data_IF_624625562695
#
_entry.id   IF_624625562695
#
_cell.length_a   1.000
_cell.length_b   1.000
_cell.length_c   1.000
_cell.angle_alpha   90.00
_cell.angle_beta   90.00
_cell.angle_gamma   90.00
#
_symmetry.space_group_name_H-M   'P 1'
#
loop_
_entity.id
_entity.type
_entity.pdbx_description
1 polymer ?
#
# COMPACT_ATOMS: atom_id res chain seq x y z
N UNK A 1 47.01 64.24 29.41
CA UNK A 1 47.88 63.21 29.02
C UNK A 1 47.60 62.07 30.00
N UNK A 2 46.49 61.02 29.10
CA UNK A 2 47.03 59.45 29.67
C UNK A 2 45.93 58.81 28.04
N UNK A 3 46.79 58.13 27.68
CA UNK A 3 46.44 57.56 26.39
C UNK A 3 45.94 55.61 26.95
N UNK A 4 44.80 55.88 25.95
CA UNK A 4 44.83 54.08 24.96
C UNK A 4 43.06 53.69 24.87
N UNK A 5 43.57 53.18 23.42
CA UNK A 5 42.39 52.29 23.00
C UNK A 5 42.39 50.88 23.27
N UNK A 6 40.84 50.75 23.55
CA UNK A 6 40.74 49.52 22.58
C UNK A 6 39.17 49.63 22.38
N UNK A 7 38.91 48.50 20.98
CA UNK A 7 37.49 48.54 20.61
C UNK A 7 37.45 47.09 21.12
N UNK A 8 35.84 47.42 21.46
CA UNK A 8 34.80 46.36 20.77
C UNK A 8 33.10 46.80 20.86
N UNK A 9 32.60 46.73 19.40
CA UNK A 9 30.91 46.31 19.70
C UNK A 9 30.45 45.13 20.05
N UNK A 10 29.52 45.45 20.77
CA UNK A 10 28.92 44.47 20.90
C UNK A 10 27.33 44.55 21.45
N UNK A 11 26.58 44.55 20.36
CA UNK A 11 25.11 44.36 20.40
C UNK A 11 24.21 43.20 20.17
N UNK A 12 23.45 42.48 20.74
CA UNK A 12 22.72 41.25 19.88
C UNK A 12 22.28 41.73 21.37
N UNK A 13 20.43 42.06 20.46
CA UNK A 13 19.37 41.51 20.81
C UNK A 13 18.69 40.70 19.58
N UNK A 14 18.31 38.99 19.70
CA UNK A 14 17.20 38.77 19.02
C UNK A 14 16.63 37.58 20.01
N UNK A 15 14.96 38.02 19.80
CA UNK A 15 14.29 37.60 20.44
C UNK A 15 13.56 36.49 19.33
N UNK A 16 12.98 35.51 19.77
CA UNK A 16 11.80 34.42 18.92
C UNK A 16 12.20 34.20 18.10
N UNK A 17 11.94 32.62 17.71
CA UNK A 17 10.77 32.15 16.71
C UNK A 17 10.81 30.55 17.11
N UNK A 18 9.65 29.62 17.88
CA UNK A 18 9.62 28.79 18.06
C UNK A 18 9.53 28.04 16.53
N UNK A 19 10.71 27.09 15.91
CA UNK A 19 10.19 26.47 14.34
C UNK A 19 9.63 25.35 15.08
N UNK A 20 8.69 25.10 14.95
CA UNK A 20 7.83 23.92 15.30
C UNK A 20 8.41 23.39 13.85
N UNK A 21 9.35 22.01 13.62
CA UNK A 21 9.20 21.53 12.63
C UNK A 21 8.30 20.50 12.41
N UNK A 22 7.45 20.65 12.02
CA UNK A 22 6.41 19.67 10.93
C UNK A 22 7.31 19.31 10.32
N UNK A 23 8.13 18.07 10.60
CA UNK A 23 7.99 17.33 9.26
C UNK A 23 7.52 16.85 8.92
N UNK A 24 7.94 16.87 7.72
CA UNK A 24 6.73 16.35 6.62
C UNK A 24 7.16 14.62 6.77
N UNK A 25 6.55 13.77 7.32
CA UNK A 25 6.79 12.35 7.28
C UNK A 25 6.31 12.02 5.93
N UNK A 26 7.82 11.54 5.10
CA UNK A 26 7.56 11.32 4.12
C UNK A 26 6.32 10.06 3.97
N UNK A 27 5.42 10.39 2.64
CA UNK A 27 4.54 8.79 3.05
C UNK A 27 5.72 7.45 2.35
N UNK A 28 5.19 6.27 3.02
CA UNK A 28 5.90 5.33 2.82
C UNK A 28 5.46 4.48 1.74
N UNK A 29 6.12 4.31 0.63
CA UNK A 29 5.89 3.65 -0.74
C UNK A 29 5.19 2.24 -0.72
N UNK A 30 5.45 1.47 0.41
CA UNK A 30 5.04 0.30 0.84
C UNK A 30 3.51 0.42 0.83
N UNK A 31 3.34 1.51 2.15
CA UNK A 31 2.10 1.85 2.49
C UNK A 31 1.02 2.11 1.82
N UNK A 32 1.77 2.77 0.92
CA UNK A 32 0.93 3.63 -0.35
C UNK A 32 0.23 2.50 -1.68
N UNK A 33 1.29 1.61 -2.04
CA UNK A 33 1.43 1.10 -3.20
C UNK A 33 0.48 -0.23 -2.55
N UNK A 34 0.34 -0.76 -1.27
CA UNK A 34 0.19 -1.81 -0.62
C UNK A 34 -1.75 -1.70 -0.51
N UNK A 35 -1.93 -0.32 -0.59
CA UNK A 35 -3.56 0.07 0.01
C UNK A 35 -3.78 0.59 -1.51
N UNK A 36 -3.55 0.83 -1.73
CA UNK A 36 -4.02 1.16 -3.31
C UNK A 36 -3.90 -0.44 -4.09
N UNK A 37 -3.33 -1.28 -3.97
CA UNK A 37 -3.52 -2.85 -4.74
C UNK A 37 -4.45 -3.35 -4.04
N UNK A 38 -4.84 -3.31 -2.02
CA UNK A 38 -5.65 -3.87 -1.55
C UNK A 38 -7.07 -3.34 -1.83
N UNK A 39 -7.12 -2.26 -2.18
CA UNK A 39 -8.51 -1.50 -2.51
C UNK A 39 -8.87 -1.78 -4.23
N UNK A 40 -7.89 -2.14 -5.12
CA UNK A 40 -7.98 -2.23 -6.62
C UNK A 40 -8.37 -4.14 -6.30
N UNK A 41 -8.00 -5.05 -5.78
CA UNK A 41 -8.62 -6.05 -5.22
C UNK A 41 -9.57 -5.86 -5.12
N UNK A 42 -10.45 -5.68 -4.12
CA UNK A 42 -11.69 -5.56 -3.63
C UNK A 42 -12.93 -4.90 -4.35
N UNK A 43 -12.42 -3.99 -4.86
CA UNK A 43 -12.99 -3.39 -6.21
C UNK A 43 -13.64 -3.97 -7.66
N UNK A 44 -12.44 -4.86 -7.82
CA UNK A 44 -12.02 -5.87 -9.04
C UNK A 44 -13.39 -6.98 -8.61
N UNK A 45 -13.17 -7.68 -7.41
CA UNK A 45 -13.98 -8.84 -7.10
C UNK A 45 -15.02 -8.18 -7.17
N UNK A 46 -15.38 -6.96 -6.34
CA UNK A 46 -17.00 -7.16 -6.37
C UNK A 46 -17.90 -6.70 -8.18
N UNK A 47 -16.73 -6.21 -8.53
CA UNK A 47 -17.09 -6.39 -9.95
C UNK A 47 -17.51 -7.80 -10.30
N UNK A 48 -16.24 -8.46 -10.43
CA UNK A 48 -16.64 -9.96 -10.12
C UNK A 48 -17.86 -10.74 -10.08
N UNK A 49 -18.35 -10.43 -8.62
CA UNK A 49 -19.60 -10.59 -8.46
C UNK A 49 -20.96 -10.41 -8.86
N UNK A 50 -20.77 -8.94 -9.52
CA UNK A 50 -21.51 -8.57 -10.25
C UNK A 50 -21.92 -9.19 -11.68
N UNK A 51 -20.93 -9.20 -12.54
CA UNK A 51 -20.69 -9.51 -13.86
C UNK A 51 -20.23 -11.02 -14.21
N UNK A 52 -19.40 -11.80 -13.02
CA UNK A 52 -19.35 -12.96 -13.38
C UNK A 52 -20.81 -14.21 -13.59
N UNK A 53 -20.72 -15.51 -13.72
CA UNK A 53 -21.99 -16.16 -13.59
C UNK A 53 -21.29 -17.74 -12.77
N UNK A 54 -19.93 -17.42 -12.75
CA UNK A 54 -19.25 -18.87 -12.74
C UNK A 54 -19.17 -18.66 -11.06
N UNK A 55 -19.28 -20.06 -10.64
CA UNK A 55 -19.28 -20.01 -9.11
C UNK A 55 -18.21 -20.08 -8.71
N UNK A 56 -17.42 -20.62 -9.44
CA UNK A 56 -15.70 -20.58 -8.80
C UNK A 56 -14.91 -19.05 -8.50
N UNK A 57 -15.19 -17.91 -9.79
CA UNK A 57 -14.94 -16.82 -9.50
C UNK A 57 -15.73 -16.26 -8.69
N UNK A 58 -17.06 -16.29 -8.34
CA UNK A 58 -18.05 -15.81 -7.12
C UNK A 58 -17.42 -15.89 -5.72
N UNK A 59 -17.23 -17.00 -5.26
CA UNK A 59 -16.85 -17.79 -4.75
C UNK A 59 -15.28 -16.98 -4.02
N UNK A 60 -14.09 -17.31 -4.90
CA UNK A 60 -12.63 -16.29 -5.06
C UNK A 60 -13.06 -14.74 -4.37
N UNK A 61 -14.05 -14.25 -5.48
CA UNK A 61 -14.10 -12.98 -5.32
C UNK A 61 -15.01 -12.33 -3.87
N UNK A 62 -15.36 -13.39 -3.40
CA UNK A 62 -15.54 -13.08 -1.86
C UNK A 62 -14.97 -13.36 -1.01
N UNK A 63 -13.61 -14.69 -0.80
CA UNK A 63 -12.47 -14.37 -0.15
C UNK A 63 -11.67 -13.57 -0.30
N UNK A 64 -10.94 -12.68 -1.84
CA UNK A 64 -10.71 -11.36 -1.54
C UNK A 64 -10.92 -10.38 -1.08
N UNK A 65 -12.30 -9.85 -1.37
CA UNK A 65 -13.15 -8.69 -0.38
C UNK A 65 -12.89 -9.24 1.01
N UNK A 66 -12.94 -10.30 1.40
CA UNK A 66 -12.95 -10.49 3.02
C UNK A 66 -11.18 -10.25 3.72
N UNK A 67 -10.36 -11.24 2.55
CA UNK A 67 -9.27 -11.14 3.62
C UNK A 67 -8.72 -9.60 3.14
N UNK A 68 -8.71 -8.75 1.87
CA UNK A 68 -7.79 -7.60 1.63
C UNK A 68 -8.72 -6.22 2.67
N UNK A 69 -10.03 -6.62 2.46
CA UNK A 69 -10.50 -6.13 3.26
C UNK A 69 -9.68 -5.85 5.21
N UNK A 70 -9.69 -7.12 5.73
CA UNK A 70 -9.05 -7.55 6.94
C UNK A 70 -7.55 -6.96 6.81
N UNK A 71 -6.97 -6.86 5.80
CA UNK A 71 -5.56 -6.47 5.26
C UNK A 71 -5.53 -5.03 5.78
N UNK A 72 -6.39 -4.20 4.96
CA UNK A 72 -6.19 -2.57 4.64
C UNK A 72 -6.88 -2.05 6.08
N UNK A 73 -7.47 -2.56 6.44
CA UNK A 73 -7.92 -2.53 8.11
C UNK A 73 -6.71 -2.15 9.03
N UNK A 74 -5.96 -3.42 9.18
CA UNK A 74 -4.71 -3.36 9.92
C UNK A 74 -3.42 -2.94 9.19
N UNK A 75 -3.59 -2.33 7.65
CA UNK A 75 -2.17 -1.56 7.50
C UNK A 75 -2.80 0.08 7.98
N UNK A 76 -4.46 0.46 7.38
CA UNK A 76 -4.05 1.38 7.90
C UNK A 76 -4.44 1.99 9.68
N UNK A 77 -4.54 1.20 10.34
CA UNK A 77 -4.36 0.83 11.85
C UNK A 77 -2.73 1.09 12.03
N UNK A 78 -2.09 0.47 11.47
CA UNK A 78 -0.35 0.87 11.37
C UNK A 78 0.07 1.51 11.53
N UNK A 79 -0.66 1.76 10.39
CA UNK A 79 0.04 3.66 9.28
C UNK A 79 0.21 4.72 10.66
N UNK A 80 -1.69 4.43 11.20
CA UNK A 80 -1.95 5.74 12.27
C UNK A 80 -1.19 5.69 13.28
N UNK A 81 -1.06 4.37 13.92
CA UNK A 81 -0.28 4.21 15.57
C UNK A 81 0.95 4.62 14.74
N UNK A 82 2.01 4.75 13.85
CA UNK A 82 2.85 5.18 13.84
C UNK A 82 3.34 6.46 12.99
N UNK A 83 1.84 7.48 12.85
CA UNK A 83 1.74 8.72 12.24
C UNK A 83 2.59 8.78 10.66
N UNK A 84 2.49 7.58 10.21
CA UNK A 84 2.68 7.45 9.20
C UNK A 84 1.37 8.04 7.70
N UNK A 85 2.12 8.91 7.03
CA UNK A 85 1.53 9.72 6.22
C UNK A 85 0.84 8.88 5.00
N UNK A 86 -0.54 8.73 4.65
CA UNK A 86 -1.66 7.71 4.15
C UNK A 86 -2.53 8.56 3.38
N UNK A 87 -2.52 8.57 1.74
CA UNK A 87 -3.58 9.08 1.30
C UNK A 87 -4.51 9.15 1.75
N UNK A 88 -5.81 10.05 1.35
CA UNK A 88 -7.14 10.08 1.87
C UNK A 88 -7.79 8.84 0.80
N UNK A 89 -8.90 8.50 1.64
CA UNK A 89 -9.64 7.16 0.62
C UNK A 89 -10.26 7.24 -0.46
N UNK A 90 -10.67 9.02 -0.81
CA UNK A 90 -10.77 9.52 -2.33
C UNK A 90 -9.73 9.59 -3.43
N UNK A 91 -8.49 9.40 -2.67
CA UNK A 91 -7.13 8.97 -3.69
C UNK A 91 -6.71 8.45 -3.57
N UNK A 92 -7.07 7.62 -2.84
CA UNK A 92 -6.88 5.77 -3.18
C UNK A 92 -7.62 5.24 -3.65
N UNK A 93 -8.54 5.35 -3.29
CA UNK A 93 -9.95 4.73 -4.45
C UNK A 93 -9.29 5.17 -6.02
N UNK A 94 -9.23 6.52 -6.08
CA UNK A 94 -8.63 7.00 -7.76
C UNK A 94 -7.70 6.43 -8.14
N UNK A 95 -6.57 6.09 -7.57
CA UNK A 95 -5.27 5.08 -7.96
C UNK A 95 -5.87 4.07 -8.29
N UNK A 96 -7.09 3.08 -7.62
CA UNK A 96 -7.35 1.89 -7.31
C UNK A 96 -8.06 1.66 -8.89
N UNK A 97 -9.06 2.76 -8.98
CA UNK A 97 -9.49 2.33 -10.38
C UNK A 97 -8.67 2.78 -11.56
N UNK A 98 -7.83 3.76 -11.27
CA UNK A 98 -6.41 3.67 -12.96
C UNK A 98 -5.57 2.17 -12.77
N UNK A 99 -5.64 1.37 -11.92
CA UNK A 99 -5.43 -0.27 -11.33
C UNK A 99 -6.14 -1.00 -12.44
N UNK A 100 -7.55 -1.03 -12.17
CA UNK A 100 -9.00 -1.44 -12.59
C UNK A 100 -9.05 -1.70 -14.16
N UNK A 101 -8.59 -0.43 -14.85
CA UNK A 101 -8.63 0.12 -16.26
C UNK A 101 -7.91 -0.78 -16.86
N UNK A 102 -8.51 -2.15 -17.58
CA UNK A 102 -8.04 -2.77 -18.89
C UNK A 102 -9.08 -3.12 -19.78
N UNK A 103 -9.08 -2.46 -20.88
CA UNK A 103 -10.40 -3.43 -21.93
C UNK A 103 -9.17 -5.06 -22.59
N UNK A 104 -10.18 -5.61 -22.69
CA UNK A 104 -9.64 -6.90 -23.23
C UNK A 104 -10.62 -7.35 -24.32
N UNK A 105 -10.17 -8.18 -25.31
CA UNK A 105 -10.69 -8.56 -26.06
C UNK A 105 -11.56 -10.00 -25.67
N UNK A 106 -11.16 -10.87 -24.12
CA UNK A 106 -11.33 -11.95 -23.67
C UNK A 106 -12.80 -12.07 -22.60
N UNK A 107 -13.45 -12.76 -22.60
CA UNK A 107 -14.40 -13.72 -21.60
C UNK A 107 -14.04 -12.87 -20.30
N UNK A 108 -15.19 -11.92 -19.79
CA UNK A 108 -14.52 -11.52 -18.23
C UNK A 108 -14.47 -12.26 -17.35
N UNK A 109 -14.41 -13.45 -17.48
CA UNK A 109 -13.84 -14.26 -16.27
C UNK A 109 -12.29 -14.54 -16.67
N UNK A 110 -11.98 -14.73 -17.67
CA UNK A 110 -10.64 -14.85 -18.22
C UNK A 110 -10.03 -13.55 -18.17
N UNK A 111 -10.15 -12.67 -18.72
CA UNK A 111 -10.09 -11.27 -17.94
C UNK A 111 -9.52 -11.45 -16.49
N UNK A 112 -10.67 -11.16 -15.50
CA UNK A 112 -10.53 -11.18 -14.28
C UNK A 112 -9.55 -12.57 -13.80
N UNK A 113 -9.45 -13.63 -13.73
CA UNK A 113 -8.51 -14.97 -13.82
C UNK A 113 -7.27 -14.29 -13.98
N UNK A 114 -6.99 -13.79 -15.08
CA UNK A 114 -5.52 -13.27 -15.92
C UNK A 114 -5.21 -12.50 -14.85
N UNK A 115 -6.16 -11.20 -14.73
CA UNK A 115 -5.83 -10.02 -13.88
C UNK A 115 -5.28 -10.60 -12.30
N UNK A 116 -5.87 -11.39 -11.78
CA UNK A 116 -6.21 -11.90 -10.17
C UNK A 116 -4.58 -12.31 -10.29
N UNK A 117 -3.93 -13.53 -10.91
CA UNK A 117 -2.47 -13.55 -11.51
C UNK A 117 -1.28 -12.91 -11.11
N UNK A 118 -1.52 -11.68 -12.56
CA UNK A 118 -0.96 -10.64 -12.50
C UNK A 118 -0.71 -9.85 -11.68
N UNK A 119 -2.04 -9.53 -10.58
CA UNK A 119 -1.65 -8.88 -9.39
C UNK A 119 -1.12 -9.25 -8.44
N UNK A 120 -1.42 -10.37 -8.04
CA UNK A 120 -1.51 -11.36 -6.42
C UNK A 120 0.22 -11.72 -7.20
N UNK A 121 1.04 -11.74 -8.09
CA UNK A 121 2.35 -11.64 -8.53
C UNK A 121 3.40 -10.62 -8.26
N UNK A 122 2.74 -9.26 -8.90
CA UNK A 122 3.07 -7.84 -8.40
C UNK A 122 3.44 -7.92 -7.27
N UNK A 123 2.21 -7.94 -5.97
CA UNK A 123 1.60 -8.08 -4.89
C UNK A 123 3.21 -8.52 -3.87
N UNK A 124 3.12 -9.91 -4.66
CA UNK A 124 3.79 -10.80 -3.63
C UNK A 124 5.59 -10.21 -3.85
N UNK A 125 5.82 -9.45 -5.04
CA UNK A 125 7.24 -9.00 -4.85
C UNK A 125 7.53 -8.06 -3.94
N UNK A 126 6.01 -7.46 -4.10
CA UNK A 126 6.38 -5.91 -3.04
C UNK A 126 6.21 -6.51 -1.82
N UNK A 127 5.75 -7.12 -1.44
CA UNK A 127 5.46 -7.80 -0.11
C UNK A 127 6.69 -8.86 0.44
N UNK A 128 7.77 -8.85 -0.41
CA UNK A 128 9.07 -9.96 -0.39
C UNK A 128 9.87 -8.76 0.11
N UNK A 129 9.86 -8.15 -0.79
CA UNK A 129 11.03 -6.50 -0.97
C UNK A 129 10.69 -6.08 0.67
N UNK A 130 9.47 -5.78 1.15
CA UNK A 130 9.46 -4.97 2.48
C UNK A 130 10.01 -5.85 3.88
N UNK A 131 9.47 -7.28 3.20
CA UNK A 131 9.79 -8.29 4.45
C UNK A 131 11.43 -8.69 4.43
N UNK A 132 11.73 -8.20 3.39
CA UNK A 132 13.06 -8.32 3.62
C UNK A 132 14.09 -7.12 3.93
N UNK A 133 13.36 -6.08 3.79
CA UNK A 133 13.89 -4.85 4.45
C UNK A 133 15.10 -4.71 5.96
N UNK A 134 16.21 -4.18 5.60
CA UNK A 134 16.67 -3.80 6.88
C UNK A 134 15.77 -2.88 7.96
N UNK A 135 15.19 -3.28 8.90
CA UNK A 135 14.13 -2.32 9.70
C UNK A 135 15.30 -1.30 10.33
N UNK A 136 14.96 -0.06 10.28
CA UNK A 136 15.77 0.81 10.37
C UNK A 136 14.82 1.42 11.91
N UNK A 137 15.34 1.30 13.41
CA UNK A 137 13.81 1.44 14.35
C UNK A 137 14.02 2.90 14.69
N UNK A 138 14.98 3.69 13.48
CA UNK A 138 14.26 5.03 14.26
C UNK A 138 13.25 5.44 12.86
N UNK A 139 13.15 4.85 11.96
CA UNK A 139 11.93 4.93 11.24
C UNK A 139 10.69 4.81 11.73
N UNK A 140 9.61 5.16 11.69
CA UNK A 140 8.33 4.87 12.39
C UNK A 140 8.07 3.94 12.11
N UNK A 141 7.31 3.06 12.15
CA UNK A 141 6.46 1.71 11.92
C UNK A 141 7.39 0.94 11.03
N UNK A 142 8.96 1.04 10.78
CA UNK A 142 9.69 0.37 9.70
C UNK A 142 9.82 -1.34 10.34
N UNK A 143 9.55 -1.55 11.37
CA UNK A 143 9.78 -2.50 11.89
C UNK A 143 8.56 -3.55 11.82
N UNK A 144 7.52 -2.74 12.57
CA UNK A 144 5.96 -3.42 12.20
C UNK A 144 5.65 -3.40 10.65
N UNK A 145 6.08 -2.70 9.68
CA UNK A 145 5.64 -2.97 8.42
C UNK A 145 6.65 -4.16 7.76
N UNK A 146 7.65 -4.23 8.07
CA UNK A 146 8.49 -5.57 7.92
C UNK A 146 7.79 -6.64 8.36
N UNK A 147 7.38 -6.93 9.59
CA UNK A 147 6.47 -7.74 10.10
C UNK A 147 5.05 -8.15 9.41
N UNK A 148 4.42 -6.95 9.25
CA UNK A 148 3.35 -6.89 8.18
C UNK A 148 3.48 -7.72 7.24
N UNK A 149 4.61 -6.93 6.46
CA UNK A 149 5.00 -7.76 5.21
C UNK A 149 4.91 -9.48 4.84
N UNK A 150 5.55 -9.91 6.22
CA UNK A 150 5.98 -11.18 6.46
C UNK A 150 5.00 -12.05 6.77
N UNK A 151 3.86 -11.05 7.81
CA UNK A 151 2.33 -12.01 7.77
C UNK A 151 1.83 -12.35 7.06
N UNK A 152 1.43 -11.36 5.96
CA UNK A 152 0.89 -11.33 4.88
C UNK A 152 1.09 -12.16 3.65
N UNK A 153 2.34 -12.47 3.33
CA UNK A 153 3.17 -13.61 2.38
C UNK A 153 2.13 -15.14 1.92
N UNK A 154 2.40 -15.60 3.20
CA UNK A 154 1.44 -16.86 3.23
C UNK A 154 0.00 -16.54 2.84
N UNK A 155 -0.53 -15.49 3.00
CA UNK A 155 -1.97 -15.42 2.28
C UNK A 155 -2.02 -15.13 0.48
N UNK A 156 -1.15 -14.16 1.06
CA UNK A 156 -1.16 -13.44 -0.94
C UNK A 156 -0.41 -14.93 -1.89
N UNK A 157 0.05 -15.74 -1.50
CA UNK A 157 0.62 -17.34 -2.26
C UNK A 157 -0.48 -17.94 -2.17
N UNK A 158 -1.31 -18.04 -1.40
CA UNK A 158 -2.34 -18.79 -1.18
C UNK A 158 -3.17 -18.44 -2.63
N UNK A 159 -3.58 -17.34 -2.25
CA UNK A 159 -4.48 -16.45 -3.22
C UNK A 159 -3.94 -16.28 -4.23
N UNK A 160 -2.66 -16.37 -4.27
CA UNK A 160 -2.21 -16.76 -6.16
C UNK A 160 -2.05 -18.07 -6.74
N UNK A 161 -2.04 -19.08 -5.98
CA UNK A 161 -2.00 -20.25 -6.27
C UNK A 161 -3.77 -20.47 -6.32
N UNK A 162 -4.89 -20.19 -6.08
CA UNK A 162 -6.06 -20.15 -6.11
C UNK A 162 -6.36 -19.26 -7.61
N UNK A 163 -5.60 -18.50 -7.58
CA UNK A 163 -5.58 -17.36 -9.10
C UNK A 163 -5.72 -18.81 -10.24
N UNK A 164 -4.46 -19.35 -9.76
CA UNK A 164 -3.61 -20.25 -11.38
C UNK A 164 -4.85 -21.19 -11.70
N UNK A 165 -5.53 -21.43 -10.34
CA UNK A 165 -6.32 -22.73 -10.72
C UNK A 165 -7.63 -21.56 -11.32
N UNK A 166 -8.21 -20.79 -11.37
CA UNK A 166 -8.89 -20.00 -12.07
C UNK A 166 -8.70 -19.95 -12.92
N UNK A 167 -7.33 -19.15 -13.48
CA UNK A 167 -7.01 -19.26 -14.76
C UNK A 167 -7.12 -20.32 -15.52
N UNK A 168 -6.37 -21.57 -14.74
CA UNK A 168 -6.67 -22.57 -15.77
C UNK A 168 -8.22 -23.09 -16.07
N UNK A 169 -9.18 -23.03 -15.37
CA UNK A 169 -10.15 -23.38 -15.39
C UNK A 169 -10.99 -22.13 -16.24
N UNK A 170 -10.77 -21.12 -16.60
CA UNK A 170 -10.92 -19.93 -17.52
C UNK A 170 -10.05 -19.40 -18.88
N UNK A 171 -9.52 -20.50 -19.65
CA UNK A 171 -8.79 -19.88 -20.44
C UNK A 171 -9.58 -18.56 -21.41
N UNK A 172 -8.74 -17.87 -21.39
CA UNK A 172 -8.26 -16.86 -23.09
C UNK A 172 -8.43 -18.26 -24.39
N UNK A 173 -10.02 -17.48 -25.15
CA UNK A 173 -10.31 -17.95 -26.32
C UNK A 173 -9.11 -17.86 -27.76
#
# INVERSE_FOLDING_TARGET
MDTFILRQLGLAVALSTSMGMAWAASSNDFVDSAAVGGIAEIETSKLALEKSQSADIKAFANTMITDHTKANDELKALAQKHDIEVPDDTTLMKKAKEKILEVRDESFDAAYANNQVKAHEETIELFKKEANTVADDKKAGNTELKAFAQKMLPALQHHLEEAKKLQAAHPSK
#
